data_IF_296687377950
#
_entry.id   IF_296687377950
#
_cell.length_a   1.000
_cell.length_b   1.000
_cell.length_c   1.000
_cell.angle_alpha   90.00
_cell.angle_beta   90.00
_cell.angle_gamma   90.00
#
_symmetry.space_group_name_H-M   'P 1'
#
loop_
_entity.id
_entity.type
_entity.pdbx_description
1 polymer ?
#
# COMPACT_ATOMS: atom_id res chain seq x y z
N UNK A 1 18.47 9.67 3.14
CA UNK A 1 16.61 9.85 3.37
C UNK A 1 16.08 8.49 3.35
N UNK A 2 14.66 7.99 3.90
CA UNK A 2 14.17 7.20 3.79
C UNK A 2 12.79 7.19 3.67
N UNK A 3 12.34 6.72 2.31
CA UNK A 3 10.53 7.32 2.23
C UNK A 3 9.73 6.10 2.32
N UNK A 4 8.87 6.54 3.44
CA UNK A 4 7.65 5.90 3.90
C UNK A 4 6.19 5.82 2.98
N UNK A 5 6.12 4.81 2.37
CA UNK A 5 4.60 5.21 1.12
C UNK A 5 3.48 4.58 2.40
N UNK A 6 2.80 5.85 3.02
CA UNK A 6 1.35 5.26 3.35
C UNK A 6 0.62 5.73 2.86
N UNK A 7 -0.03 4.74 2.26
CA UNK A 7 -1.01 4.85 1.05
C UNK A 7 -2.33 4.55 1.83
N UNK A 8 -3.69 5.65 1.79
CA UNK A 8 -4.85 5.13 2.66
C UNK A 8 -4.89 3.93 2.43
N UNK A 9 -5.75 3.10 3.01
CA UNK A 9 -6.60 1.51 2.87
C UNK A 9 -7.61 1.42 1.67
N UNK A 10 -7.94 2.86 1.73
CA UNK A 10 -9.29 2.57 0.87
C UNK A 10 -8.17 2.51 -0.71
N UNK A 11 -7.72 3.21 -0.81
CA UNK A 11 -6.57 3.30 -2.34
C UNK A 11 -6.24 1.87 -2.34
N UNK A 12 -5.72 1.43 -1.40
CA UNK A 12 -5.46 -0.30 -1.73
C UNK A 12 -6.61 -1.06 -2.22
N UNK A 13 -7.62 -0.85 -1.23
CA UNK A 13 -8.61 -1.85 -1.43
C UNK A 13 -9.11 -2.08 -2.73
N UNK A 14 -9.16 -0.53 -3.24
CA UNK A 14 -9.72 -0.34 -4.83
C UNK A 14 -8.70 -0.96 -5.75
N UNK A 15 -7.38 -0.52 -5.56
CA UNK A 15 -6.27 -1.93 -6.11
C UNK A 15 -6.09 -3.16 -6.50
N UNK A 16 -6.76 -3.66 -5.33
CA UNK A 16 -6.80 -5.12 -4.94
C UNK A 16 -7.71 -5.55 -6.06
N UNK A 17 -9.19 -4.70 -5.59
CA UNK A 17 -10.58 -4.86 -6.37
C UNK A 17 -10.18 -4.66 -7.64
N UNK A 18 -9.55 -4.32 -8.33
CA UNK A 18 -9.68 -3.85 -9.56
C UNK A 18 -8.51 -4.35 -10.65
N UNK A 19 -7.22 -5.04 -9.71
CA UNK A 19 -6.18 -6.20 -10.06
C UNK A 19 -7.47 -7.16 -10.20
N UNK A 20 -7.77 -7.71 -9.25
CA UNK A 20 -8.49 -8.85 -9.00
C UNK A 20 -10.06 -9.07 -10.32
N UNK A 21 -10.47 -8.00 -10.53
CA UNK A 21 -11.06 -7.81 -12.11
C UNK A 21 -10.67 -8.11 -13.08
N UNK A 22 -9.56 -7.13 -13.49
CA UNK A 22 -9.03 -7.26 -15.00
C UNK A 22 -8.32 -8.71 -14.89
N UNK A 23 -7.23 -8.88 -14.39
CA UNK A 23 -7.43 -10.52 -14.20
C UNK A 23 -7.99 -11.39 -14.76
N UNK A 24 -9.29 -11.43 -14.03
CA UNK A 24 -10.51 -12.27 -14.18
C UNK A 24 -11.21 -12.56 -15.22
N UNK A 25 -11.30 -10.74 -16.28
CA UNK A 25 -11.69 -10.78 -16.82
C UNK A 25 -10.67 -11.40 -18.15
N UNK A 26 -8.92 -11.72 -18.12
CA UNK A 26 -8.14 -11.72 -18.70
C UNK A 26 -7.46 -11.29 -19.79
N UNK A 27 -7.84 -9.57 -19.09
CA UNK A 27 -7.14 -7.96 -19.77
C UNK A 27 -5.83 -8.49 -19.60
N UNK A 28 -5.27 -8.87 -18.60
CA UNK A 28 -4.01 -8.76 -17.73
C UNK A 28 -3.36 -10.25 -17.05
N UNK A 29 -2.82 -11.02 -18.03
CA UNK A 29 -1.99 -12.22 -17.25
C UNK A 29 -1.47 -11.95 -16.03
N UNK A 30 -1.88 -12.31 -14.70
CA UNK A 30 -1.27 -12.56 -13.20
C UNK A 30 -0.07 -13.56 -12.85
N UNK A 31 0.96 -13.23 -11.88
CA UNK A 31 1.66 -14.60 -11.82
C UNK A 31 1.20 -15.36 -11.01
N UNK A 32 0.27 -15.33 -11.14
CA UNK A 32 -0.86 -16.04 -9.88
C UNK A 32 -2.09 -16.42 -10.34
N UNK A 33 -2.58 -17.65 -9.75
CA UNK A 33 -4.24 -17.61 -10.71
C UNK A 33 -5.05 -16.54 -9.19
N UNK A 34 -5.91 -16.17 -9.79
CA UNK A 34 -6.75 -14.87 -9.57
C UNK A 34 -8.13 -15.90 -8.83
N UNK A 35 -7.97 -16.29 -7.43
CA UNK A 35 -9.17 -16.68 -7.16
C UNK A 35 -10.07 -15.84 -6.00
N UNK A 36 -11.02 -16.12 -5.74
CA UNK A 36 -11.84 -15.50 -4.64
C UNK A 36 -11.52 -15.82 -3.14
N UNK A 37 -10.78 -16.90 -2.88
CA UNK A 37 -10.05 -17.26 -1.47
C UNK A 37 -8.84 -15.94 -1.77
N UNK A 38 -7.89 -15.88 -3.19
CA UNK A 38 -6.87 -15.06 -2.67
C UNK A 38 -7.16 -13.61 -2.73
N UNK A 39 -8.31 -13.01 -3.01
CA UNK A 39 -8.81 -11.79 -2.90
C UNK A 39 -9.50 -11.76 -1.42
N UNK A 40 -9.78 -12.36 -1.06
CA UNK A 40 -9.79 -12.27 0.73
C UNK A 40 -8.74 -12.49 1.51
N UNK A 41 -7.89 -12.96 1.63
CA UNK A 41 -6.64 -13.12 2.14
C UNK A 41 -5.50 -11.50 1.40
N UNK A 42 -5.90 -11.01 0.59
CA UNK A 42 -5.36 -9.68 0.03
C UNK A 42 -5.88 -8.73 1.09
N UNK A 43 -7.02 -8.84 0.98
CA UNK A 43 -7.73 -7.99 2.04
C UNK A 43 -7.50 -8.18 3.44
N UNK A 44 -7.23 -9.70 3.87
CA UNK A 44 -6.61 -9.69 4.92
C UNK A 44 -5.53 -9.29 5.71
N UNK A 45 -4.71 -9.47 4.69
CA UNK A 45 -3.51 -9.04 4.71
C UNK A 45 -3.52 -7.31 5.00
N UNK A 46 -3.95 -6.72 4.08
CA UNK A 46 -4.46 -5.10 3.94
C UNK A 46 -4.01 -4.89 5.18
N UNK A 47 -5.91 -4.98 5.70
CA UNK A 47 -6.30 -5.13 7.53
C UNK A 47 -5.17 -5.38 8.21
N UNK A 48 -4.50 -6.36 8.07
CA UNK A 48 -3.76 -6.60 9.63
C UNK A 48 -2.59 -5.89 9.25
N UNK A 49 -1.54 -5.90 8.14
CA UNK A 49 -0.75 -4.58 7.77
C UNK A 49 -0.95 -2.93 8.60
N UNK A 50 -2.26 -2.83 8.23
CA UNK A 50 -3.10 -1.25 9.07
C UNK A 50 -3.06 -1.92 10.64
N UNK A 51 -3.14 -2.71 10.90
CA UNK A 51 -3.23 -3.13 12.52
C UNK A 51 -2.06 -3.29 13.13
N UNK A 52 -1.56 -3.54 12.99
CA UNK A 52 -0.29 -4.29 13.35
C UNK A 52 1.10 -4.01 12.80
N UNK A 53 1.61 -4.25 11.55
CA UNK A 53 2.76 -3.77 10.94
C UNK A 53 3.02 -2.26 10.95
N UNK A 54 1.73 -1.58 10.45
CA UNK A 54 2.16 -0.18 9.91
C UNK A 54 2.35 0.58 11.90
N UNK A 55 1.72 0.69 12.58
CA UNK A 55 2.49 1.28 13.62
C UNK A 55 3.90 0.68 13.91
N UNK A 56 4.08 -0.87 14.37
CA UNK A 56 5.67 -0.91 14.35
C UNK A 56 6.54 -0.17 13.47
N UNK A 57 6.17 -0.33 11.87
CA UNK A 57 7.09 0.17 11.09
C UNK A 57 7.24 1.81 11.56
N UNK A 58 6.36 2.69 12.40
CA UNK A 58 6.18 3.55 12.39
C UNK A 58 7.07 4.14 13.28
N UNK A 59 6.47 3.03 14.81
CA UNK A 59 8.14 3.29 15.78
C UNK A 59 9.47 2.78 15.31
N UNK A 60 9.55 2.12 14.55
CA UNK A 60 10.52 1.83 14.18
C UNK A 60 11.39 3.24 13.32
N UNK A 61 10.88 3.47 12.47
CA UNK A 61 11.32 4.88 11.55
C UNK A 61 11.16 6.21 12.37
N UNK A 62 10.64 6.16 13.51
CA UNK A 62 10.83 7.37 14.30
C UNK A 62 12.22 7.94 14.85
N UNK A 63 13.01 6.53 14.84
CA UNK A 63 14.49 6.88 15.20
C UNK A 63 15.35 7.87 13.94
N UNK A 64 14.23 7.57 13.38
CA UNK A 64 15.04 8.50 11.81
C UNK A 64 14.78 9.27 11.45
N UNK A 65 13.82 10.39 11.81
CA UNK A 65 13.04 11.81 11.58
C UNK A 65 13.88 12.25 10.97
N UNK A 66 14.95 12.84 11.48
CA UNK A 66 15.59 13.99 10.50
C UNK A 66 15.54 13.50 8.92
N UNK A 67 15.44 12.32 8.54
CA UNK A 67 15.85 11.93 7.28
C UNK A 67 14.46 11.25 6.52
N UNK A 68 13.36 11.05 7.61
CA UNK A 68 12.11 10.42 6.93
C UNK A 68 11.09 11.37 6.37
N UNK A 69 11.14 10.77 5.42
CA UNK A 69 9.52 11.10 4.50
C UNK A 69 8.29 10.28 4.85
N UNK A 70 7.57 10.35 4.64
CA UNK A 70 6.01 10.53 5.27
C UNK A 70 5.15 10.94 3.65
N UNK A 71 4.91 9.58 2.90
CA UNK A 71 4.07 10.42 1.88
C UNK A 71 2.64 9.21 1.72
N UNK A 72 1.45 9.46 1.60
CA UNK A 72 0.39 8.84 1.08
C UNK A 72 0.00 8.58 -0.64
N UNK A 73 0.35 10.04 -1.20
CA UNK A 73 0.55 9.02 -2.71
C UNK A 73 1.51 10.15 -3.14
N UNK A 74 1.59 10.37 -4.76
CA UNK A 74 2.84 11.12 -5.47
C UNK A 74 2.09 12.83 -5.30
N UNK A 75 0.99 13.30 -4.95
CA UNK A 75 0.79 14.89 -5.04
C UNK A 75 1.47 15.06 -4.05
N UNK A 76 1.64 14.66 -2.47
CA UNK A 76 2.38 14.91 -1.46
C UNK A 76 4.43 14.98 -1.97
N UNK A 77 4.45 14.09 -2.76
CA UNK A 77 6.14 14.98 -3.73
C UNK A 77 6.16 15.95 -4.43
N UNK A 78 4.88 17.09 -4.79
CA UNK A 78 4.79 18.38 -5.20
C UNK A 78 4.93 19.44 -3.81
N UNK A 79 4.64 18.83 -2.66
CA UNK A 79 4.02 19.93 -1.69
C UNK A 79 5.77 19.79 -1.29
N UNK A 80 6.30 19.00 -0.89
CA UNK A 80 7.29 19.04 -0.06
C UNK A 80 9.01 18.88 -0.63
N UNK A 81 8.79 18.89 -2.33
CA UNK A 81 9.90 19.90 -2.88
C UNK A 81 10.38 21.03 -3.55
N UNK A 82 9.27 21.56 -2.82
CA UNK A 82 9.14 23.31 -3.15
C UNK A 82 10.03 23.83 -1.66
N UNK A 83 11.27 23.51 -1.70
CA UNK A 83 12.67 23.95 -0.91
C UNK A 83 13.21 25.00 -1.73
#
# INVERSE_FOLDING_TARGET
>A
MIVYLDTPIWKRNYWILKRFIIQKVGLEKGNYKQTFLMLKNMYRWNYLFEKESRPEVLKILAQYEEKLLILQDNTDIKTNLII
#
